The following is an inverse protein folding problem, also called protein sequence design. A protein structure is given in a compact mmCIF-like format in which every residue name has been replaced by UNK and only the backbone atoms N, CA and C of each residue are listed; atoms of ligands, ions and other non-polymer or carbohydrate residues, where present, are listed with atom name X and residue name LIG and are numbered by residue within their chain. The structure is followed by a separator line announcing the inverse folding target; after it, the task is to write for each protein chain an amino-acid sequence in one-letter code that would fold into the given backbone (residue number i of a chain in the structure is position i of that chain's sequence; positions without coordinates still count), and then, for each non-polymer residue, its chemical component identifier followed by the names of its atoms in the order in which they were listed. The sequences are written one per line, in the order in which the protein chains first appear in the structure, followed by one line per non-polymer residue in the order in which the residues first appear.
data_IF_784582266439
#
_entry.id   IF_784582266439
#
_cell.length_a   1.000
_cell.length_b   1.000
_cell.length_c   1.000
_cell.angle_alpha   90.00
_cell.angle_beta   90.00
_cell.angle_gamma   90.00
#
_symmetry.space_group_name_H-M   'P 1'
#
loop_
_entity.id
_entity.type
_entity.pdbx_description
1 polymer ?
#
# COMPACT_ATOMS: atom_id res chain seq x y z
N UNK A 1 81.61 1.35 12.14
CA UNK A 1 80.34 0.96 11.26
C UNK A 1 80.28 -0.79 11.40
N UNK A 2 79.05 -1.07 11.57
CA UNK A 2 79.00 -2.23 11.53
C UNK A 2 78.40 -2.90 10.14
N UNK A 3 79.10 -3.46 9.40
CA UNK A 3 78.83 -4.87 7.93
C UNK A 3 77.67 -5.27 8.07
N UNK A 4 77.62 -5.85 9.04
CA UNK A 4 76.37 -7.19 9.35
C UNK A 4 74.79 -6.57 9.06
N UNK A 5 74.77 -5.35 9.48
CA UNK A 5 73.10 -4.58 9.41
C UNK A 5 73.09 -2.88 8.88
N UNK A 6 72.39 -3.08 7.44
CA UNK A 6 72.29 -2.01 6.79
C UNK A 6 71.04 -1.19 7.40
N UNK A 7 71.12 -0.27 7.85
CA UNK A 7 70.28 0.10 8.71
C UNK A 7 69.33 1.11 7.98
N UNK A 8 70.41 1.68 6.71
CA UNK A 8 69.77 2.44 5.71
C UNK A 8 68.83 1.70 4.55
N UNK A 9 69.14 0.63 4.39
CA UNK A 9 68.67 -0.32 3.31
C UNK A 9 67.54 -0.61 4.33
N UNK A 10 67.19 -1.17 5.42
CA UNK A 10 66.67 -1.52 6.18
C UNK A 10 65.14 -0.41 6.33
N UNK A 11 65.66 0.79 6.41
CA UNK A 11 64.85 2.12 6.04
C UNK A 11 64.42 2.40 4.66
N UNK A 12 64.80 2.06 4.02
CA UNK A 12 64.41 1.92 2.25
C UNK A 12 63.39 1.50 2.19
N UNK A 13 63.90 -0.35 2.26
CA UNK A 13 62.56 -1.33 2.10
C UNK A 13 60.87 -1.05 3.20
N UNK A 14 61.23 -0.08 4.16
CA UNK A 14 60.07 0.11 4.98
C UNK A 14 59.48 0.64 3.97
N UNK A 15 59.71 2.05 4.14
CA UNK A 15 59.68 3.22 3.26
C UNK A 15 58.64 2.61 1.72
N UNK A 16 59.38 1.86 1.31
CA UNK A 16 59.13 1.17 0.13
C UNK A 16 57.59 0.22 0.09
N UNK A 17 58.01 -0.55 1.40
CA UNK A 17 56.74 -1.46 1.55
C UNK A 17 55.69 -0.57 2.29
N UNK A 18 55.67 0.54 2.23
CA UNK A 18 54.69 1.71 3.00
C UNK A 18 53.72 2.51 1.78
N UNK A 19 54.78 2.62 0.86
CA UNK A 19 54.42 2.86 -0.87
C UNK A 19 53.70 2.25 -1.19
N UNK A 20 54.36 0.96 -1.74
CA UNK A 20 53.32 -0.32 -1.92
C UNK A 20 51.89 -0.73 -1.55
N UNK A 21 51.45 -0.72 -0.23
CA UNK A 21 50.72 -0.57 0.55
C UNK A 21 49.33 0.53 0.54
N UNK A 22 49.88 1.57 -0.13
CA UNK A 22 49.28 2.87 -0.77
C UNK A 22 48.90 2.82 -2.00
N UNK A 23 49.71 2.45 -2.84
CA UNK A 23 49.49 2.26 -4.07
C UNK A 23 48.77 1.25 -4.47
N UNK A 24 48.57 0.00 -3.85
CA UNK A 24 47.46 -0.99 -3.52
C UNK A 24 46.06 -0.48 -3.46
N UNK A 25 45.99 0.63 -2.13
CA UNK A 25 44.69 1.54 -1.88
C UNK A 25 44.15 2.01 -2.84
N UNK A 26 44.82 2.72 -3.50
CA UNK A 26 44.99 3.37 -4.46
C UNK A 26 44.13 2.69 -5.63
N UNK A 27 44.80 2.01 -6.09
CA UNK A 27 44.17 1.47 -7.33
C UNK A 27 43.15 0.42 -6.67
N UNK A 28 42.74 -0.20 -5.60
CA UNK A 28 41.50 -0.63 -5.46
C UNK A 28 40.49 0.84 -5.52
N UNK A 29 40.33 2.10 -5.03
CA UNK A 29 39.95 2.65 -5.12
C UNK A 29 39.55 2.90 -6.96
N UNK A 30 40.61 3.58 -7.56
CA UNK A 30 40.57 3.24 -8.98
C UNK A 30 39.33 2.24 -9.57
N UNK A 31 40.11 1.13 -9.16
CA UNK A 31 39.21 -0.12 -9.67
C UNK A 31 37.89 -0.03 -9.24
N UNK A 32 37.31 0.33 -7.93
CA UNK A 32 36.03 0.33 -7.84
C UNK A 32 34.89 1.99 -8.16
N UNK A 33 35.85 2.60 -8.43
CA UNK A 33 35.25 4.42 -8.34
C UNK A 33 34.77 4.91 -7.20
N UNK A 34 34.75 4.08 -5.68
CA UNK A 34 34.42 4.75 -4.60
C UNK A 34 35.23 4.61 -3.39
N UNK A 35 35.38 6.13 -3.19
CA UNK A 35 36.07 6.79 -2.66
C UNK A 35 36.57 6.15 -0.83
N UNK A 36 35.97 5.09 -0.63
CA UNK A 36 35.84 4.49 0.63
C UNK A 36 34.97 3.09 0.29
N UNK A 37 36.26 1.86 0.40
CA UNK A 37 35.92 0.29 -0.02
C UNK A 37 35.89 -0.34 1.16
N UNK A 38 36.29 0.44 2.21
CA UNK A 38 36.69 -0.81 3.61
C UNK A 38 36.02 -0.02 4.88
N UNK A 39 35.52 -0.49 5.72
CA UNK A 39 34.78 -0.19 6.73
C UNK A 39 35.98 0.65 7.48
N UNK A 40 37.38 0.04 8.04
CA UNK A 40 38.60 0.51 8.37
C UNK A 40 39.02 1.81 8.28
N UNK A 41 38.46 2.42 6.71
CA UNK A 41 39.18 3.58 5.99
C UNK A 41 38.38 4.81 6.67
N UNK A 42 37.31 4.98 7.07
CA UNK A 42 35.72 5.66 6.89
C UNK A 42 34.71 4.74 8.02
N UNK A 43 34.76 4.49 8.91
CA UNK A 43 33.39 3.80 9.23
C UNK A 43 32.44 4.27 9.22
N UNK A 44 32.24 5.54 10.03
CA UNK A 44 30.82 6.65 10.42
C UNK A 44 30.92 7.33 8.59
N UNK A 45 31.55 7.08 7.82
CA UNK A 45 31.31 7.88 6.64
C UNK A 45 30.69 6.34 5.70
N UNK A 46 31.15 5.45 5.69
CA UNK A 46 30.58 4.26 5.39
C UNK A 46 29.00 3.45 5.56
N UNK A 47 28.94 4.02 7.01
CA UNK A 47 27.59 4.23 7.63
C UNK A 47 26.82 5.18 7.23
N UNK A 48 27.14 5.83 6.67
CA UNK A 48 26.19 7.19 6.16
C UNK A 48 25.25 6.83 4.75
N UNK A 49 26.75 6.39 3.63
CA UNK A 49 26.67 6.01 2.43
C UNK A 49 25.61 4.62 2.48
N UNK A 50 25.79 3.61 3.26
CA UNK A 50 24.81 2.78 3.18
C UNK A 50 23.50 2.91 3.57
N UNK A 51 23.06 3.33 4.34
CA UNK A 51 22.37 4.00 5.05
C UNK A 51 21.67 5.15 3.80
N UNK A 52 21.83 5.66 3.10
CA UNK A 52 21.61 6.78 1.67
C UNK A 52 21.30 5.44 0.57
N UNK A 53 22.16 4.38 0.68
CA UNK A 53 22.22 3.35 -0.60
C UNK A 53 20.87 2.98 0.07
N UNK A 54 20.46 2.12 1.23
CA UNK A 54 19.25 2.16 1.61
C UNK A 54 17.92 2.56 1.52
N UNK A 55 18.07 3.94 1.64
CA UNK A 55 17.00 4.76 1.20
C UNK A 55 16.52 4.78 0.27
N UNK A 56 17.67 4.84 -1.05
CA UNK A 56 17.63 4.72 -2.15
C UNK A 56 16.85 3.95 -2.86
N UNK A 57 17.21 2.63 -2.55
CA UNK A 57 16.26 1.65 -2.91
C UNK A 57 15.17 1.34 -1.75
N UNK A 58 14.90 1.72 -1.36
CA UNK A 58 13.38 2.11 -0.14
C UNK A 58 12.40 3.21 -1.24
N UNK A 59 13.33 4.30 -1.69
CA UNK A 59 12.68 5.25 -2.42
C UNK A 59 12.08 4.57 -3.77
N UNK A 60 12.86 3.97 -4.48
CA UNK A 60 13.11 3.40 -6.38
C UNK A 60 11.45 2.39 -5.83
N UNK A 61 12.01 1.78 -4.54
CA UNK A 61 10.65 0.54 -4.64
C UNK A 61 9.44 1.27 -3.88
N UNK A 62 9.52 3.02 -3.46
CA UNK A 62 7.72 3.17 -3.67
C UNK A 62 7.57 3.97 -4.71
N UNK A 63 8.10 4.25 -5.28
CA UNK A 63 7.96 4.42 -6.97
C UNK A 63 7.39 3.55 -7.81
N UNK A 64 7.85 2.64 -7.92
CA UNK A 64 7.55 1.12 -8.58
C UNK A 64 6.22 1.24 -7.98
N UNK A 65 5.83 1.06 -6.22
CA UNK A 65 4.51 0.72 -5.82
C UNK A 65 3.99 1.82 -6.17
N UNK A 66 4.10 3.32 -6.40
CA UNK A 66 3.30 4.68 -6.74
C UNK A 66 2.73 3.86 -8.31
N UNK A 67 3.84 4.14 -9.23
CA UNK A 67 3.27 3.38 -10.63
C UNK A 67 2.81 2.55 -10.76
N UNK A 68 2.53 1.57 -10.03
CA UNK A 68 1.10 -0.10 -9.51
C UNK A 68 0.23 0.76 -9.35
N UNK A 69 0.25 1.62 -8.42
CA UNK A 69 -1.19 2.48 -8.19
C UNK A 69 -1.87 2.96 -8.83
N UNK A 70 -1.47 3.77 -9.60
CA UNK A 70 -1.54 4.51 -10.99
C UNK A 70 -2.12 3.59 -12.22
N UNK A 71 -1.37 2.64 -11.86
CA UNK A 71 -2.07 1.63 -13.04
C UNK A 71 -3.77 1.16 -12.75
N UNK A 72 -3.49 0.78 -11.19
CA UNK A 72 -4.77 0.48 -11.28
C UNK A 72 -5.59 1.48 -10.80
N UNK A 73 -5.50 2.67 -10.59
CA UNK A 73 -6.45 3.60 -10.88
C UNK A 73 -6.93 3.89 -11.62
N UNK A 74 -6.36 3.86 -13.02
CA UNK A 74 -6.21 3.90 -14.19
C UNK A 74 -7.26 2.91 -15.14
N UNK A 75 -7.02 1.79 -14.22
CA UNK A 75 -8.09 0.26 -14.51
C UNK A 75 -9.67 0.62 -14.09
N UNK A 76 -9.23 1.11 -13.04
CA UNK A 76 -10.79 1.83 -12.36
C UNK A 76 -11.64 2.84 -13.18
N UNK A 77 -10.69 3.45 -13.57
CA UNK A 77 -11.09 5.32 -14.18
C UNK A 77 -11.73 4.52 -15.62
N UNK A 78 -10.99 3.83 -16.26
CA UNK A 78 -11.59 3.53 -17.33
C UNK A 78 -12.79 2.32 -17.14
N UNK A 79 -12.91 1.87 -15.98
CA UNK A 79 -13.84 0.84 -16.39
C UNK A 79 -15.49 1.70 -15.73
N UNK A 80 -15.04 2.57 -14.73
CA UNK A 80 -16.35 3.88 -14.22
C UNK A 80 -16.91 4.76 -15.47
N UNK A 81 -15.74 4.76 -16.42
CA UNK A 81 -16.12 5.99 -17.85
C UNK A 81 -17.05 5.20 -18.59
N UNK A 82 -17.01 3.52 -18.89
CA UNK A 82 -18.33 2.86 -19.29
C UNK A 82 -19.40 2.61 -18.78
N UNK A 83 -19.05 2.38 -17.28
CA UNK A 83 -20.60 2.81 -16.41
C UNK A 83 -21.36 4.37 -16.49
N UNK A 84 -20.40 5.39 -16.32
CA UNK A 84 -20.74 6.67 -16.70
C UNK A 84 -21.54 6.89 -18.02
N UNK A 85 -20.78 6.19 -19.02
CA UNK A 85 -21.23 6.42 -20.78
C UNK A 85 -23.09 5.19 -20.53
N UNK A 86 -22.80 4.47 -19.81
CA UNK A 86 -24.00 3.56 -19.62
C UNK A 86 -25.35 4.33 -18.89
N UNK A 87 -24.80 5.19 -17.72
CA UNK A 87 -25.72 5.52 -17.17
C UNK A 87 -26.18 6.93 -18.03
N UNK A 88 -25.68 7.21 -19.05
CA UNK A 88 -25.98 8.42 -19.91
C UNK A 88 -26.94 7.95 -20.81
N UNK A 89 -26.86 6.53 -21.31
CA UNK A 89 -27.68 5.66 -22.35
C UNK A 89 -29.15 5.63 -21.34
N UNK A 90 -28.96 5.27 -19.98
CA UNK A 90 -30.08 5.05 -19.12
C UNK A 90 -31.19 6.24 -19.15
N UNK A 91 -30.14 7.34 -18.89
CA UNK A 91 -30.68 8.59 -18.92
C UNK A 91 -31.94 9.55 -20.17
N UNK A 92 -30.90 8.62 -21.34
CA UNK A 92 -31.33 9.03 -22.67
C UNK A 92 -32.98 8.39 -22.51
N UNK A 93 -33.00 6.90 -22.44
CA UNK A 93 -34.37 5.85 -22.36
C UNK A 93 -35.38 6.23 -21.02
N UNK A 94 -34.83 6.96 -19.94
CA UNK A 94 -35.87 7.28 -19.17
C UNK A 94 -36.58 8.45 -19.78
N UNK A 95 -35.76 9.24 -20.26
CA UNK A 95 -36.56 11.00 -21.02
C UNK A 95 -37.14 10.08 -22.60
N UNK A 96 -36.78 8.93 -22.99
CA UNK A 96 -37.71 8.80 -23.68
C UNK A 96 -39.02 8.00 -23.56
N UNK A 97 -38.83 7.05 -22.58
CA UNK A 97 -40.00 7.02 -21.73
C UNK A 97 -41.35 7.39 -21.43
N UNK A 98 -40.34 8.65 -20.85
CA UNK A 98 -41.51 9.53 -20.49
C UNK A 98 -42.37 10.33 -21.64
N UNK A 99 -42.04 10.09 -22.37
CA UNK A 99 -43.15 10.73 -23.49
C UNK A 99 -44.43 9.85 -23.53
N UNK A 100 -45.00 10.38 -23.14
CA UNK A 100 -46.53 9.09 -23.06
C UNK A 100 -47.29 9.18 -24.37
N UNK A 101 -47.21 10.55 -24.90
CA UNK A 101 -47.96 10.95 -26.20
C UNK A 101 -47.77 10.31 -27.31
N UNK A 102 -46.20 9.66 -27.10
CA UNK A 102 -45.81 8.67 -28.49
C UNK A 102 -45.96 7.30 -28.32
N UNK A 103 -45.53 6.83 -26.92
CA UNK A 103 -45.17 5.52 -26.97
C UNK A 103 -46.13 4.71 -26.96
N UNK A 104 -46.21 3.23 -27.11
CA UNK A 104 -47.11 2.85 -26.82
C UNK A 104 -46.46 1.72 -25.82
N UNK A 105 -47.69 0.70 -25.29
CA UNK A 105 -47.30 -0.09 -24.24
C UNK A 105 -46.33 -1.50 -24.52
N UNK A 106 -46.31 -1.46 -25.82
CA UNK A 106 -44.88 -2.28 -26.77
C UNK A 106 -43.98 -1.81 -26.21
N UNK A 107 -43.80 -0.60 -26.62
CA UNK A 107 -42.59 0.29 -26.69
C UNK A 107 -42.36 0.81 -25.24
N UNK A 108 -43.21 0.75 -24.32
CA UNK A 108 -42.74 1.18 -22.72
C UNK A 108 -42.53 -0.45 -22.41
N UNK A 109 -42.42 -1.14 -22.89
CA UNK A 109 -42.11 -2.79 -22.48
C UNK A 109 -40.71 -3.02 -23.35
N UNK A 110 -40.26 -2.40 -24.04
CA UNK A 110 -38.99 -2.63 -24.56
C UNK A 110 -38.05 -2.01 -24.26
N UNK A 111 -38.47 -0.89 -24.04
CA UNK A 111 -37.72 0.26 -23.07
C UNK A 111 -37.44 -0.12 -21.49
N UNK A 112 -38.59 -0.56 -21.13
CA UNK A 112 -37.52 -1.47 -19.91
C UNK A 112 -36.85 -2.44 -19.73
N UNK A 113 -36.83 -3.68 -21.10
CA UNK A 113 -35.80 -4.52 -21.16
C UNK A 113 -34.89 -4.03 -21.37
N UNK A 114 -34.20 -2.93 -21.96
CA UNK A 114 -33.21 -1.97 -22.52
C UNK A 114 -32.38 -1.63 -21.26
N UNK A 115 -33.57 -0.93 -20.20
CA UNK A 115 -33.06 -0.12 -19.32
C UNK A 115 -32.27 -1.75 -17.73
N UNK A 116 -32.86 -2.62 -17.72
CA UNK A 116 -32.65 -3.75 -17.55
C UNK A 116 -31.41 -4.53 -17.87
N UNK A 117 -30.81 -4.28 -19.07
CA UNK A 117 -29.77 -4.57 -20.12
C UNK A 117 -28.59 -3.68 -19.49
N UNK A 118 -28.89 -2.59 -19.40
CA UNK A 118 -27.49 -2.01 -18.91
C UNK A 118 -28.07 -1.37 -17.64
N UNK A 119 -28.63 -1.81 -16.90
CA UNK A 119 -28.42 -1.97 -15.33
C UNK A 119 -27.68 -3.36 -15.27
N UNK A 120 -27.84 -4.31 -15.68
CA UNK A 120 -26.77 -5.75 -15.63
C UNK A 120 -25.99 -5.74 -16.24
N UNK A 121 -25.42 -4.73 -17.50
CA UNK A 121 -24.08 -4.20 -17.90
C UNK A 121 -22.98 -4.08 -16.69
N UNK A 122 -23.70 -2.60 -16.24
CA UNK A 122 -23.49 -1.98 -14.93
C UNK A 122 -22.44 -2.68 -13.85
N UNK A 123 -23.82 -3.81 -13.96
CA UNK A 123 -23.36 -4.82 -12.48
C UNK A 123 -22.20 -5.85 -13.18
N UNK A 124 -22.48 -6.07 -14.40
CA UNK A 124 -21.42 -6.70 -14.91
C UNK A 124 -20.03 -6.09 -14.62
N UNK A 125 -19.86 -5.10 -15.20
CA UNK A 125 -18.46 -4.31 -14.99
C UNK A 125 -17.86 -4.44 -13.54
N UNK A 126 -19.50 -3.87 -12.68
CA UNK A 126 -18.48 -3.67 -11.49
C UNK A 126 -18.31 -5.23 -10.54
N UNK A 127 -18.78 -6.09 -10.55
CA UNK A 127 -17.91 -7.51 -10.67
C UNK A 127 -16.97 -7.93 -11.44
N UNK A 128 -17.00 -7.96 -12.44
CA UNK A 128 -15.49 -8.03 -13.51
C UNK A 128 -14.47 -7.26 -13.42
N UNK A 129 -14.63 -6.51 -13.02
CA UNK A 129 -13.46 -4.72 -13.24
C UNK A 129 -12.51 -5.47 -11.99
N UNK A 130 -10.78 -6.00 -12.65
CA UNK A 130 -9.80 -6.86 -11.50
C UNK A 130 -8.75 -6.22 -12.17
N UNK A 131 -7.93 -6.06 -11.21
CA UNK A 131 -6.55 -5.52 -11.07
C UNK A 131 -5.78 -6.86 -10.81
N UNK A 132 -5.06 -7.94 -11.70
CA UNK A 132 -4.09 -8.83 -10.97
C UNK A 132 -5.77 -9.56 -10.35
N UNK A 133 -5.91 -10.04 -9.22
CA UNK A 133 -6.70 -10.96 -8.83
C UNK A 133 -7.33 -10.01 -7.34
N UNK A 134 -7.06 -8.79 -7.79
CA UNK A 134 -8.13 -7.94 -6.81
C UNK A 134 -9.41 -7.09 -8.07
N UNK A 135 -10.70 -7.61 -7.35
CA UNK A 135 -11.72 -6.49 -7.37
C UNK A 135 -11.68 -5.20 -7.05
N UNK A 136 -11.89 -4.38 -8.05
CA UNK A 136 -11.76 -2.52 -7.91
C UNK A 136 -12.89 -1.71 -7.70
N UNK A 137 -14.50 -2.47 -8.08
CA UNK A 137 -15.55 -2.26 -8.12
C UNK A 137 -17.06 -2.58 -7.58
N UNK A 138 -16.24 -3.60 -6.70
CA UNK A 138 -17.03 -4.38 -6.05
C UNK A 138 -17.92 -4.33 -4.21
N UNK A 139 -17.11 -2.92 -4.08
CA UNK A 139 -16.86 -2.66 -2.68
C UNK A 139 -16.26 -3.79 -1.40
N UNK A 140 -15.54 -4.04 -2.00
CA UNK A 140 -14.81 -5.06 -0.85
C UNK A 140 -13.05 -4.25 -0.48
N UNK A 141 -13.06 -2.96 -1.27
CA UNK A 141 -11.83 -2.17 -0.65
C UNK A 141 -12.50 -0.97 -0.37
N UNK A 142 -13.63 -1.22 0.21
CA UNK A 142 -14.54 -0.07 0.72
C UNK A 142 -14.60 -0.15 2.38
N UNK A 143 -13.41 0.25 2.92
CA UNK A 143 -13.44 0.53 4.66
C UNK A 143 -12.19 -0.43 5.18
N UNK A 144 -11.02 -0.41 5.21
CA UNK A 144 -10.04 -0.23 6.01
C UNK A 144 -9.52 0.45 7.23
N UNK A 145 -9.97 0.52 8.15
CA UNK A 145 -9.71 1.57 8.89
C UNK A 145 -8.33 1.26 10.01
N UNK A 146 -7.70 2.46 9.96
CA UNK A 146 -6.38 2.01 10.80
C UNK A 146 -6.80 2.44 12.40
N UNK A 147 -6.69 1.18 13.00
CA UNK A 147 -6.71 2.30 14.67
C UNK A 147 -5.57 2.33 15.16
N UNK A 148 -5.45 3.63 16.01
CA UNK A 148 -4.68 4.19 16.56
C UNK A 148 -4.46 3.91 18.49
N UNK A 149 -3.62 2.72 18.65
CA UNK A 149 -4.28 2.62 19.82
C UNK A 149 -4.03 1.06 20.73
N UNK A 150 -2.95 1.26 21.94
CA UNK A 150 -3.19 -0.26 22.66
C UNK A 150 -4.45 -0.34 23.21
N UNK A 151 -4.74 -1.86 22.71
CA UNK A 151 -5.98 -1.98 22.94
C UNK A 151 -7.28 -1.82 22.02
N UNK A 152 -7.02 -1.15 21.04
CA UNK A 152 -8.32 -0.84 19.78
C UNK A 152 -8.14 -1.57 18.82
N UNK A 153 -9.20 -2.40 18.57
CA UNK A 153 -9.28 -3.26 17.09
C UNK A 153 -10.19 -2.80 15.92
N UNK A 154 -9.79 -2.49 14.92
CA UNK A 154 -10.83 -2.09 13.89
C UNK A 154 -12.09 -3.40 13.51
N UNK A 155 -13.23 -2.79 13.84
CA UNK A 155 -14.37 -4.10 13.53
C UNK A 155 -15.25 -3.88 12.60
N UNK A 156 -15.24 -2.75 11.88
CA UNK A 156 -15.82 -2.53 10.63
C UNK A 156 -16.08 -1.27 9.89
N UNK A 157 -15.52 -0.97 8.71
CA UNK A 157 -16.31 0.91 8.36
C UNK A 157 -17.11 -0.02 7.05
N UNK A 158 -18.19 1.09 7.39
CA UNK A 158 -19.47 0.99 6.56
C UNK A 158 -19.36 2.43 5.15
N UNK A 159 -19.78 1.86 3.83
CA UNK A 159 -19.68 2.97 3.12
C UNK A 159 -20.11 4.49 3.68
N UNK A 160 -20.62 4.33 4.80
CA UNK A 160 -20.65 5.94 5.23
C UNK A 160 -20.00 6.38 5.89
N UNK A 161 -19.11 5.33 6.48
CA UNK A 161 -18.21 5.57 7.45
C UNK A 161 -17.35 6.81 7.19
N UNK A 162 -17.39 8.31 7.92
CA UNK A 162 -16.53 9.29 8.37
C UNK A 162 -15.24 8.82 8.81
N UNK A 163 -14.27 9.29 8.09
CA UNK A 163 -12.87 8.99 8.68
C UNK A 163 -12.15 9.45 10.10
N UNK A 164 -11.99 8.48 10.73
CA UNK A 164 -11.47 9.50 12.01
C UNK A 164 -10.23 10.21 11.60
N UNK A 165 -10.13 11.25 12.37
CA UNK A 165 -9.13 12.04 11.34
C UNK A 165 -7.88 11.73 12.51
N UNK A 166 -6.90 12.17 12.22
CA UNK A 166 -5.39 12.11 12.97
C UNK A 166 -5.45 11.85 14.42
N UNK A 167 -6.35 12.14 15.21
CA UNK A 167 -6.48 11.55 16.85
C UNK A 167 -7.69 10.80 17.26
N UNK A 168 -8.44 10.20 16.30
CA UNK A 168 -9.39 9.46 16.41
C UNK A 168 -10.85 10.03 16.69
N UNK A 169 -11.67 9.65 17.62
CA UNK A 169 -12.82 10.06 18.05
C UNK A 169 -12.58 9.48 19.34
N UNK A 170 -12.63 10.93 20.61
CA UNK A 170 -12.64 11.26 21.88
C UNK A 170 -13.38 9.89 22.73
N UNK A 171 -12.82 8.70 23.23
CA UNK A 171 -13.45 8.15 23.89
C UNK A 171 -14.13 8.16 25.40
N UNK A 172 -14.85 8.98 25.44
CA UNK A 172 -15.74 9.43 26.92
C UNK A 172 -15.75 8.45 27.68
N UNK A 173 -15.07 7.38 28.91
CA UNK A 173 -15.81 6.64 29.68
C UNK A 173 -16.68 7.64 30.48
N UNK A 174 -17.80 7.32 30.59
CA UNK A 174 -18.65 8.25 31.01
C UNK A 174 -18.85 7.02 32.65
N UNK A 175 -18.62 5.68 32.76
CA UNK A 175 -19.26 4.68 33.29
C UNK A 175 -18.08 3.85 33.40
N UNK A 176 -16.94 3.14 34.37
CA UNK A 176 -16.20 2.05 34.43
C UNK A 176 -17.31 0.87 34.14
N UNK A 177 -16.69 -0.19 33.21
CA UNK A 177 -17.18 -1.51 33.09
C UNK A 177 -17.57 -2.34 34.24
N UNK A 178 -18.67 -2.35 34.82
CA UNK A 178 -18.57 -3.66 35.78
C UNK A 178 -18.53 -4.85 35.39
N UNK A 179 -18.03 -6.17 36.25
CA UNK A 179 -17.49 -7.12 36.00
C UNK A 179 -19.38 -7.74 35.69
N UNK A 180 -18.79 -8.59 34.13
CA UNK A 180 -19.74 -9.51 33.43
C UNK A 180 -20.68 -10.09 34.89
N UNK A 181 -22.13 -10.09 34.63
CA UNK A 181 -22.65 -11.46 35.61
C UNK A 181 -23.13 -12.14 34.57
N UNK A 182 -23.34 -13.07 34.46
CA UNK A 182 -24.28 -14.38 33.64
C UNK A 182 -25.39 -15.19 34.73
N UNK A 183 -26.26 -14.40 34.90
CA UNK A 183 -26.82 -15.00 35.95
C UNK A 183 -28.40 -16.13 34.99
N UNK A 184 -27.83 -17.57 35.30
CA UNK A 184 -28.93 -18.61 35.17
C UNK A 184 -30.29 -18.50 35.02
N UNK A 185 -30.99 -18.68 33.86
CA UNK A 185 -32.24 -18.63 34.00
C UNK A 185 -32.73 -19.57 34.73
N UNK A 186 -32.26 -20.79 34.48
CA UNK A 186 -32.97 -22.21 35.04
C UNK A 186 -32.01 -22.59 36.64
N UNK A 187 -33.17 -23.17 37.43
CA UNK A 187 -33.37 -23.35 38.88
C UNK A 187 -32.57 -24.61 38.77
N UNK A 188 -30.96 -25.16 39.03
CA UNK A 188 -30.66 -26.35 39.62
C UNK A 188 -31.38 -27.40 40.43
N UNK A 189 -32.24 -27.86 39.64
CA UNK A 189 -32.95 -29.06 40.42
C UNK A 189 -31.71 -30.20 40.29
N UNK A 190 -32.30 -30.99 41.48
CA UNK A 190 -31.36 -32.62 42.32
C UNK A 190 -31.26 -33.51 41.39
N UNK A 191 -31.84 -33.13 39.80
CA UNK A 191 -31.50 -34.57 38.98
C UNK A 191 -30.60 -34.17 38.05
N UNK A 192 -29.48 -33.29 38.05
CA UNK A 192 -28.14 -33.08 37.63
C UNK A 192 -27.48 -33.91 38.59
N UNK A 193 -27.22 -34.07 39.75
CA UNK A 193 -25.91 -34.69 39.97
C UNK A 193 -26.37 -36.46 40.28
#
# INVERSE_FOLDING_TARGET
MRINTNASAINAHRNLLNNQSLQSKTLEKLSSGLKINRGADAPAQLQISEALRAQTAGVKQAIDNSEMAISLMQTGEAALDEVSLSLVRARQLAIHAANEAVNDEMMLEADQQEFDQIVASINRISKNTQYGQKFLLDGSGAGNGVTTGKNLSFVNAGVTGRSSGVYGYDIDIKQAATRSTHTGTAALTQQII
#
